data_IF_837578915632
#
_entry.id   IF_837578915632
#
_cell.length_a   1.000
_cell.length_b   1.000
_cell.length_c   1.000
_cell.angle_alpha   90.00
_cell.angle_beta   90.00
_cell.angle_gamma   90.00
#
_symmetry.space_group_name_H-M   'P 1'
#
loop_
_entity.id
_entity.type
_entity.pdbx_description
1 polymer ?
#
# COMPACT_ATOMS: atom_id res chain seq x y z
N UNK A 1 22.22 37.64 15.12
CA UNK A 1 22.40 36.63 14.60
C UNK A 1 22.95 36.21 12.96
N UNK A 2 24.36 36.00 12.42
CA UNK A 2 24.30 36.22 11.46
C UNK A 2 23.42 35.36 10.34
N UNK A 3 23.26 35.93 8.94
CA UNK A 3 22.58 34.78 8.14
C UNK A 3 23.12 33.90 7.71
N UNK A 4 22.63 32.42 8.03
CA UNK A 4 22.98 31.01 7.11
C UNK A 4 22.97 31.33 5.80
N UNK A 5 23.11 31.92 4.30
CA UNK A 5 22.03 31.80 3.36
C UNK A 5 22.63 30.55 2.56
N UNK A 6 23.87 29.99 3.02
CA UNK A 6 23.96 28.35 2.20
C UNK A 6 23.44 27.43 2.87
N UNK A 7 22.47 26.66 1.69
CA UNK A 7 21.80 25.74 1.53
C UNK A 7 22.90 24.47 1.40
N UNK A 8 23.06 23.65 2.04
CA UNK A 8 24.08 22.10 1.76
C UNK A 8 23.76 21.88 0.49
N UNK A 9 24.62 21.19 -0.07
CA UNK A 9 24.59 19.82 -1.38
C UNK A 9 24.90 18.68 -0.78
N UNK A 10 24.24 18.11 -0.09
CA UNK A 10 24.65 16.70 0.81
C UNK A 10 24.12 15.67 -0.68
N UNK A 11 25.13 14.74 -1.36
CA UNK A 11 24.72 13.38 -1.60
C UNK A 11 23.63 12.83 -1.10
N UNK A 12 22.66 12.41 -2.23
CA UNK A 12 21.39 11.95 -1.89
C UNK A 12 21.94 10.69 -1.30
N UNK A 13 22.39 9.43 -1.41
CA UNK A 13 23.15 8.23 -0.52
C UNK A 13 23.79 8.74 0.91
N UNK A 14 24.23 9.87 0.74
CA UNK A 14 25.05 10.36 2.17
C UNK A 14 23.72 10.57 2.84
N UNK A 15 23.09 11.62 2.55
CA UNK A 15 21.90 11.43 3.28
C UNK A 15 20.70 11.09 3.58
N UNK A 16 20.50 9.84 2.85
CA UNK A 16 19.81 8.56 3.22
C UNK A 16 20.37 7.79 3.91
N UNK A 17 21.72 7.52 3.77
CA UNK A 17 22.43 6.51 5.08
C UNK A 17 22.84 7.44 6.41
N UNK A 18 22.75 8.71 6.43
CA UNK A 18 22.65 10.11 7.57
C UNK A 18 21.25 9.80 8.66
N UNK A 19 19.87 10.09 7.60
CA UNK A 19 19.21 9.81 8.31
C UNK A 19 18.68 8.81 8.97
N UNK A 20 18.77 7.50 8.12
CA UNK A 20 18.54 6.22 8.30
C UNK A 20 18.91 6.17 9.71
N UNK A 21 20.29 5.77 9.87
CA UNK A 21 20.86 5.30 10.76
C UNK A 21 20.45 6.74 11.92
N UNK A 22 20.11 7.70 12.22
CA UNK A 22 19.38 8.33 13.56
C UNK A 22 18.59 7.75 13.85
N UNK A 23 17.53 7.55 12.52
CA UNK A 23 16.03 7.36 13.19
C UNK A 23 16.02 5.87 13.61
N UNK A 24 17.32 5.05 13.04
CA UNK A 24 17.50 4.00 14.26
C UNK A 24 18.21 4.13 15.66
N UNK A 25 18.92 4.76 15.63
CA UNK A 25 19.27 5.02 16.81
C UNK A 25 18.22 6.11 18.10
N UNK A 26 17.26 6.40 17.63
CA UNK A 26 15.92 6.53 18.30
C UNK A 26 14.99 5.63 18.45
N UNK A 27 15.51 4.57 17.93
CA UNK A 27 14.47 3.37 18.07
C UNK A 27 13.14 3.06 17.35
N UNK A 28 13.18 4.56 16.09
CA UNK A 28 11.62 4.28 15.84
C UNK A 28 10.67 3.31 14.65
N UNK A 29 11.70 2.35 14.59
CA UNK A 29 11.42 1.30 13.86
C UNK A 29 10.64 0.39 14.93
N UNK A 30 10.61 0.22 15.72
CA UNK A 30 10.11 -0.42 16.37
C UNK A 30 8.14 -0.43 16.33
N UNK A 31 7.78 -1.98 15.87
CA UNK A 31 6.23 -1.98 14.78
C UNK A 31 5.68 -1.79 16.62
N UNK A 32 4.57 -1.34 15.87
CA UNK A 32 3.10 -1.37 17.57
C UNK A 32 2.12 -2.05 17.06
N UNK A 33 1.40 -2.93 17.62
CA UNK A 33 -0.04 -3.62 17.39
C UNK A 33 -1.06 -2.99 17.77
N UNK A 34 -2.12 -3.08 16.74
CA UNK A 34 -3.30 -2.67 17.95
C UNK A 34 -4.61 -3.87 17.20
N UNK A 35 -5.56 -4.34 18.13
CA UNK A 35 -6.26 -5.42 18.17
C UNK A 35 -7.44 -4.43 17.33
N UNK A 36 -8.24 -5.15 16.19
CA UNK A 36 -9.34 -4.71 15.33
C UNK A 36 -10.10 -5.57 14.99
N UNK A 37 -11.33 -5.81 14.49
CA UNK A 37 -12.01 -6.31 14.16
C UNK A 37 -12.16 -7.04 12.96
N UNK A 38 -11.93 -7.96 12.55
CA UNK A 38 -11.98 -8.57 11.06
C UNK A 38 -12.71 -7.83 9.96
N UNK A 39 -13.48 -7.39 10.07
CA UNK A 39 -13.99 -6.63 9.11
C UNK A 39 -13.05 -5.02 8.47
N UNK A 40 -12.54 -5.09 9.61
CA UNK A 40 -11.80 -3.77 9.10
C UNK A 40 -9.72 -4.03 9.03
N UNK A 41 -10.06 -5.01 8.71
CA UNK A 41 -8.39 -5.96 8.59
C UNK A 41 -8.49 -5.55 7.27
N UNK A 42 -9.17 -5.61 6.31
CA UNK A 42 -8.69 -5.34 4.78
C UNK A 42 -7.64 -4.62 4.28
N UNK A 43 -6.55 -5.20 3.98
CA UNK A 43 -5.17 -4.72 3.72
C UNK A 43 -4.71 -3.94 4.79
N UNK A 44 -4.53 -4.53 5.93
CA UNK A 44 -3.85 -4.23 7.14
C UNK A 44 -3.04 -5.85 7.13
N UNK A 45 -1.54 -5.23 7.88
CA UNK A 45 -0.85 -6.39 8.03
C UNK A 45 -0.91 -7.26 9.63
N UNK A 46 -1.11 -8.69 9.51
CA UNK A 46 -1.09 -9.31 10.37
C UNK A 46 0.40 -9.04 11.75
N UNK A 47 0.19 -8.68 12.91
CA UNK A 47 1.04 -8.46 13.99
C UNK A 47 1.58 -9.78 14.40
N UNK A 48 1.15 -10.63 14.25
CA UNK A 48 1.04 -12.20 15.12
C UNK A 48 0.44 -12.95 14.06
N UNK A 49 1.06 -14.37 14.05
CA UNK A 49 0.05 -15.67 13.16
C UNK A 49 -1.07 -15.67 13.70
N UNK A 50 -2.37 -15.45 12.54
CA UNK A 50 -3.63 -15.59 13.14
C UNK A 50 -3.89 -17.32 12.99
N UNK A 51 -4.64 -17.79 14.17
CA UNK A 51 -5.20 -19.28 13.94
C UNK A 51 -6.34 -19.34 14.25
N UNK A 52 -6.52 -20.53 13.50
CA UNK A 52 -8.43 -20.79 13.76
C UNK A 52 -8.94 -21.01 14.95
N UNK A 53 -9.54 -20.73 15.62
CA UNK A 53 -10.38 -20.74 16.84
C UNK A 53 -11.72 -21.62 16.87
N UNK A 54 -11.66 -23.01 15.55
CA UNK A 54 -12.45 -23.39 15.62
C UNK A 54 -12.56 -24.16 14.19
N UNK A 55 -12.93 -25.45 14.39
CA UNK A 55 -12.07 -26.57 13.13
C UNK A 55 -13.78 -25.90 12.31
N UNK A 56 -13.76 -26.18 10.76
CA UNK A 56 -14.29 -25.89 9.66
C UNK A 56 -14.36 -27.17 8.45
N UNK A 57 -15.68 -27.94 8.32
CA UNK A 57 -16.99 -27.29 9.36
C UNK A 57 -16.58 -28.24 11.06
N UNK A 58 -17.24 -27.80 11.61
CA UNK A 58 -17.28 -27.82 13.02
C UNK A 58 -18.43 -29.46 13.68
N UNK A 59 -18.73 -30.04 12.66
CA UNK A 59 -20.01 -31.16 12.77
C UNK A 59 -19.11 -31.84 11.33
N UNK A 60 -19.79 -33.76 11.63
CA UNK A 60 -20.29 -33.93 10.02
C UNK A 60 -21.29 -33.25 9.36
N UNK A 61 -20.68 -32.77 8.22
CA UNK A 61 -21.39 -32.24 7.59
C UNK A 61 -21.93 -33.15 6.36
N UNK A 62 -23.30 -33.28 5.78
CA UNK A 62 -23.51 -33.52 4.15
C UNK A 62 -22.81 -32.97 3.47
N UNK A 63 -21.78 -33.36 2.66
CA UNK A 63 -21.34 -33.06 0.60
C UNK A 63 -22.38 -32.98 -0.20
N UNK A 64 -23.64 -33.45 -0.30
CA UNK A 64 -24.78 -33.28 -1.04
C UNK A 64 -26.25 -33.22 -0.76
N UNK A 65 -27.09 -32.93 -1.31
CA UNK A 65 -28.34 -32.71 -1.26
C UNK A 65 -28.82 -34.37 -1.30
N UNK A 66 -29.76 -35.15 -0.56
CA UNK A 66 -29.89 -36.39 -0.36
C UNK A 66 -30.58 -36.61 0.71
N UNK A 67 -30.04 -37.96 1.65
CA UNK A 67 -30.35 -38.99 2.68
C UNK A 67 -29.15 -39.59 2.82
N UNK A 68 -29.29 -39.27 4.67
CA UNK A 68 -28.22 -39.93 5.27
C UNK A 68 -28.46 -41.35 6.04
N UNK A 69 -27.31 -42.12 5.74
CA UNK A 69 -28.05 -43.44 5.73
C UNK A 69 -27.25 -43.88 7.10
N UNK A 70 -27.27 -45.10 7.54
CA UNK A 70 -26.24 -46.29 7.71
C UNK A 70 -25.76 -46.80 6.71
N UNK A 71 -24.65 -47.14 5.81
CA UNK A 71 -24.40 -47.49 5.04
C UNK A 71 -24.65 -49.10 4.98
N UNK A 72 -24.11 -49.80 6.02
CA UNK A 72 -24.69 -51.20 6.00
C UNK A 72 -26.02 -51.98 5.68
N UNK A 73 -27.04 -50.78 6.14
CA UNK A 73 -28.31 -51.08 5.31
C UNK A 73 -28.42 -51.09 3.64
N UNK A 74 -27.35 -50.54 3.11
CA UNK A 74 -27.62 -50.25 1.80
C UNK A 74 -26.42 -51.23 0.77
N UNK A 75 -25.99 -52.20 1.60
CA UNK A 75 -25.02 -53.21 1.16
C UNK A 75 -25.32 -54.43 0.11
N UNK A 76 -26.63 -54.60 0.32
CA UNK A 76 -27.36 -55.34 -0.86
C UNK A 76 -27.98 -54.92 -1.79
N UNK A 77 -27.72 -53.91 -1.93
CA UNK A 77 -28.77 -52.74 -3.50
C UNK A 77 -27.78 -52.95 -4.09
N UNK A 78 -28.38 -53.44 -5.49
CA UNK A 78 -27.88 -53.24 -6.85
C UNK A 78 -29.26 -52.88 -7.45
N UNK A 79 -28.65 -53.09 -9.06
CA UNK A 79 -29.78 -52.45 -9.79
C UNK A 79 -30.99 -53.70 -10.29
N UNK A 80 -30.53 -54.86 -10.12
CA UNK A 80 -31.62 -56.08 -10.07
C UNK A 80 -31.83 -56.64 -8.42
N UNK A 81 -31.18 -55.62 -7.94
CA UNK A 81 -32.01 -56.13 -6.08
C UNK A 81 -31.74 -54.79 -5.41
N UNK A 82 -32.76 -54.16 -5.77
CA UNK A 82 -33.29 -53.09 -4.63
C UNK A 82 -33.32 -52.96 -3.29
N UNK A 83 -32.46 -51.84 -2.68
CA UNK A 83 -32.95 -52.22 -0.88
C UNK A 83 -33.96 -51.04 -0.98
N UNK A 84 -35.16 -51.10 -0.28
CA UNK A 84 -35.91 -50.32 0.60
C UNK A 84 -35.84 -50.19 1.88
N UNK A 85 -35.60 -48.88 1.88
CA UNK A 85 -35.57 -48.45 3.87
C UNK A 85 -36.74 -47.58 3.78
N UNK A 86 -37.21 -47.70 5.16
CA UNK A 86 -38.22 -46.63 5.64
C UNK A 86 -37.51 -45.26 5.36
N UNK A 87 -38.53 -44.39 5.25
CA UNK A 87 -38.47 -42.83 5.22
C UNK A 87 -37.84 -42.59 7.03
N UNK A 88 -38.41 -42.91 7.97
CA UNK A 88 -38.24 -43.13 9.36
C UNK A 88 -36.55 -43.52 9.49
N UNK A 89 -36.14 -44.64 8.68
CA UNK A 89 -34.93 -44.90 8.90
C UNK A 89 -33.32 -44.40 8.23
N UNK A 90 -33.80 -43.04 7.53
CA UNK A 90 -33.31 -42.17 6.96
C UNK A 90 -33.53 -40.58 7.36
N UNK A 91 -32.20 -39.55 7.17
CA UNK A 91 -32.36 -38.27 7.48
C UNK A 91 -32.60 -37.60 6.51
N UNK A 92 -33.34 -37.27 5.80
CA UNK A 92 -33.22 -35.82 4.35
C UNK A 92 -32.18 -34.71 4.98
N UNK A 93 -31.18 -34.82 3.79
CA UNK A 93 -30.20 -33.85 4.20
C UNK A 93 -29.76 -32.61 3.60
N UNK A 94 -29.55 -31.63 3.11
CA UNK A 94 -28.85 -30.72 2.25
C UNK A 94 -27.47 -30.57 2.01
N UNK A 95 -26.58 -30.21 1.24
CA UNK A 95 -25.51 -30.07 1.61
C UNK A 95 -25.52 -28.60 2.36
N UNK A 96 -24.22 -29.19 3.55
CA UNK A 96 -23.84 -28.26 4.63
C UNK A 96 -24.39 -28.92 6.06
N UNK A 97 -25.75 -29.75 6.04
CA UNK A 97 -26.21 -30.42 7.11
C UNK A 97 -25.48 -31.25 7.52
N UNK A 98 -25.86 -30.71 9.12
CA UNK A 98 -25.29 -31.46 9.89
C UNK A 98 -25.95 -33.68 9.87
N UNK A 99 -24.75 -34.39 9.86
CA UNK A 99 -25.22 -35.68 10.15
C UNK A 99 -24.83 -36.84 11.56
N UNK A 100 -26.19 -37.06 11.67
CA UNK A 100 -25.57 -37.35 13.29
C UNK A 100 -24.62 -38.66 13.16
N UNK A 101 -24.26 -38.80 14.49
CA UNK A 101 -23.62 -40.17 14.04
C UNK A 101 -24.27 -41.53 14.04
N UNK A 102 -25.66 -41.46 14.31
CA UNK A 102 -26.60 -43.22 13.70
C UNK A 102 -26.27 -43.46 12.27
N UNK A 103 -25.99 -42.18 11.24
CA UNK A 103 -25.46 -42.27 10.39
C UNK A 103 -24.05 -42.02 9.82
N UNK A 104 -23.40 -42.83 8.74
CA UNK A 104 -22.31 -42.73 8.64
C UNK A 104 -21.88 -42.84 6.66
N UNK A 105 -22.89 -42.67 6.03
CA UNK A 105 -23.23 -42.10 4.48
C UNK A 105 -24.32 -41.73 4.03
N UNK A 106 -23.69 -40.63 3.33
CA UNK A 106 -24.93 -39.56 2.47
C UNK A 106 -24.83 -39.84 1.02
N UNK A 107 -26.41 -40.82 0.72
CA UNK A 107 -26.49 -41.09 -1.03
C UNK A 107 -26.90 -39.24 -1.52
N UNK A 108 -26.63 -39.28 -2.91
CA UNK A 108 -27.30 -38.10 -3.45
C UNK A 108 -28.38 -38.49 -4.14
N UNK A 109 -29.30 -36.96 -3.64
CA UNK A 109 -30.91 -37.24 -3.95
C UNK A 109 -31.08 -37.71 -5.62
N UNK A 110 -30.55 -37.33 -6.58
CA UNK A 110 -30.62 -38.39 -7.59
C UNK A 110 -30.11 -39.95 -7.52
N UNK A 111 -29.79 -40.61 -6.93
CA UNK A 111 -29.82 -41.91 -6.81
C UNK A 111 -30.77 -42.84 -5.96
N UNK A 112 -31.78 -41.99 -5.41
CA UNK A 112 -32.58 -42.28 -4.16
C UNK A 112 -34.01 -41.81 -5.14
N UNK A 113 -34.60 -43.20 -5.19
CA UNK A 113 -36.00 -43.44 -5.31
C UNK A 113 -37.07 -42.98 -4.70
N UNK A 114 -37.99 -42.07 -4.31
CA UNK A 114 -38.96 -42.32 -3.02
C UNK A 114 -40.18 -42.43 -3.84
N UNK A 115 -41.08 -43.51 -2.77
CA UNK A 115 -42.26 -43.59 -2.77
C UNK A 115 -43.06 -43.70 -1.80
N UNK A 116 -43.73 -43.06 -1.49
CA UNK A 116 -44.86 -42.99 -0.37
C UNK A 116 -43.65 -43.04 0.84
N UNK A 117 -44.18 -43.44 2.28
CA UNK A 117 -43.13 -43.64 2.89
C UNK A 117 -42.01 -44.71 3.10
N UNK A 118 -41.46 -44.96 1.97
CA UNK A 118 -40.21 -45.07 1.94
C UNK A 118 -39.17 -44.75 0.69
N UNK A 119 -37.86 -45.22 0.91
CA UNK A 119 -36.84 -44.78 -0.44
C UNK A 119 -36.08 -45.59 -1.05
N UNK A 120 -35.88 -46.19 -1.89
CA UNK A 120 -35.50 -47.19 -2.82
C UNK A 120 -33.98 -46.87 -3.20
N UNK A 121 -33.31 -47.42 -3.03
CA UNK A 121 -31.81 -47.48 -3.44
C UNK A 121 -31.28 -48.70 -4.36
N UNK A 122 -30.56 -48.34 -5.85
CA UNK A 122 -29.82 -49.28 -6.62
C UNK A 122 -28.40 -49.75 -6.32
N UNK A 123 -27.84 -48.82 -5.58
CA UNK A 123 -26.45 -48.97 -5.42
C UNK A 123 -26.09 -48.96 -4.23
N UNK A 124 -25.00 -49.51 -3.61
CA UNK A 124 -24.74 -49.41 -2.28
C UNK A 124 -23.90 -47.90 -1.65
N UNK A 125 -24.36 -47.44 -0.65
CA UNK A 125 -22.96 -46.88 -0.27
C UNK A 125 -21.91 -47.58 0.89
N UNK A 126 -20.86 -46.91 0.61
CA UNK A 126 -19.42 -46.92 1.43
C UNK A 126 -19.66 -46.42 2.27
N UNK A 127 -19.17 -46.82 3.91
CA UNK A 127 -18.64 -45.39 5.23
C UNK A 127 -18.14 -44.90 4.80
N UNK A 128 -18.46 -43.17 5.07
CA UNK A 128 -17.95 -41.58 4.61
C UNK A 128 -18.08 -41.57 3.51
N UNK A 129 -19.08 -41.88 2.92
CA UNK A 129 -19.20 -41.43 1.77
C UNK A 129 -20.35 -40.40 1.67
N UNK A 130 -19.83 -39.13 0.78
CA UNK A 130 -20.14 -38.02 0.85
C UNK A 130 -20.20 -37.41 2.43
N UNK A 131 -19.73 -37.45 3.61
CA UNK A 131 -20.06 -36.70 4.83
C UNK A 131 -18.37 -36.43 4.48
N UNK A 132 -18.32 -34.61 4.45
CA UNK A 132 -17.48 -33.64 5.39
C UNK A 132 -17.05 -33.72 6.68
N UNK A 133 -15.43 -34.03 6.69
CA UNK A 133 -15.42 -34.78 7.97
C UNK A 133 -15.03 -32.99 9.00
N UNK A 134 -14.90 -33.25 10.26
CA UNK A 134 -14.82 -31.96 11.18
C UNK A 134 -13.47 -31.69 10.52
N UNK A 135 -13.23 -29.94 10.85
CA UNK A 135 -11.98 -29.86 10.15
C UNK A 135 -11.19 -29.90 8.64
N UNK A 136 -12.19 -30.53 8.09
CA UNK A 136 -12.03 -30.69 6.56
C UNK A 136 -11.27 -29.64 5.79
N UNK A 137 -11.59 -28.60 6.01
CA UNK A 137 -11.45 -27.19 5.34
C UNK A 137 -10.23 -26.45 6.44
N UNK A 138 -10.54 -26.06 7.26
CA UNK A 138 -9.57 -25.56 8.68
C UNK A 138 -9.91 -26.83 10.12
N UNK A 139 -8.30 -26.86 10.52
CA UNK A 139 -8.20 -27.59 11.75
C UNK A 139 -8.23 -26.44 12.96
N UNK A 140 -9.23 -26.40 14.06
CA UNK A 140 -8.56 -25.89 15.09
C UNK A 140 -6.81 -25.19 15.38
N UNK A 141 -7.04 -24.51 15.70
CA UNK A 141 -5.46 -24.05 15.87
C UNK A 141 -4.31 -24.19 14.63
N UNK A 142 -5.28 -24.35 13.37
CA UNK A 142 -4.28 -23.89 11.80
C UNK A 142 -3.85 -22.85 11.82
N UNK A 143 -3.11 -22.47 11.31
CA UNK A 143 -2.23 -20.88 10.75
C UNK A 143 -2.89 -20.94 9.47
N UNK A 144 -3.69 -19.73 9.76
CA UNK A 144 -4.81 -19.24 8.66
C UNK A 144 -3.01 -18.36 7.91
N UNK A 145 -2.94 -17.59 8.93
CA UNK A 145 -1.60 -16.49 8.38
C UNK A 145 -0.61 -16.24 8.76
N UNK A 146 0.37 -16.44 8.66
CA UNK A 146 1.90 -15.85 9.23
C UNK A 146 1.73 -14.25 9.82
N UNK A 147 2.34 -13.92 10.62
CA UNK A 147 2.57 -12.46 10.96
C UNK A 147 3.13 -12.25 9.74
N UNK A 148 2.90 -10.52 9.79
CA UNK A 148 3.57 -9.50 8.43
C UNK A 148 3.00 -9.97 7.33
N UNK A 149 1.95 -10.39 7.12
CA UNK A 149 0.95 -10.88 6.01
C UNK A 149 0.00 -10.31 5.98
N UNK A 150 -0.22 -9.55 4.55
CA UNK A 150 -1.21 -8.75 4.38
C UNK A 150 -2.59 -9.05 4.34
N UNK A 151 -3.19 -8.95 5.15
CA UNK A 151 -4.90 -9.09 4.89
C UNK A 151 -5.87 -9.51 3.74
N UNK A 152 -5.75 -9.83 3.27
CA UNK A 152 -7.02 -9.98 1.82
C UNK A 152 -8.20 -10.37 2.21
N UNK A 153 -9.32 -10.40 0.82
CA UNK A 153 -10.66 -10.78 1.17
C UNK A 153 -10.62 -12.43 1.45
N UNK A 154 -9.66 -13.08 1.24
CA UNK A 154 -9.50 -14.55 1.42
C UNK A 154 -9.11 -14.99 2.60
N UNK A 155 -8.33 -14.35 3.17
CA UNK A 155 -8.21 -14.13 4.78
C UNK A 155 -8.97 -13.99 5.62
N UNK A 156 -9.47 -13.12 5.47
CA UNK A 156 -10.97 -12.40 5.99
C UNK A 156 -12.02 -13.56 6.01
N UNK A 157 -12.32 -13.79 5.11
CA UNK A 157 -13.41 -14.91 5.15
C UNK A 157 -12.88 -16.26 5.91
N UNK A 158 -11.79 -16.60 5.56
CA UNK A 158 -11.07 -17.85 6.80
C UNK A 158 -10.81 -17.83 8.11
N UNK A 159 -10.61 -16.60 8.58
CA UNK A 159 -10.83 -15.60 9.86
C UNK A 159 -12.22 -15.96 10.46
N UNK A 160 -13.17 -15.35 9.30
CA UNK A 160 -14.81 -15.80 9.75
C UNK A 160 -15.35 -17.08 9.82
N UNK A 161 -14.91 -17.81 9.05
CA UNK A 161 -15.06 -19.40 8.54
C UNK A 161 -14.70 -20.28 10.49
N UNK A 162 -13.25 -19.75 10.76
CA UNK A 162 -12.59 -20.38 11.87
C UNK A 162 -12.51 -19.92 12.81
N UNK A 163 -13.93 -18.76 13.29
CA UNK A 163 -14.56 -18.01 14.39
C UNK A 163 -13.45 -17.14 14.95
N UNK A 164 -12.50 -16.57 14.04
CA UNK A 164 -11.82 -15.37 14.55
C UNK A 164 -12.46 -14.33 14.15
N UNK A 165 -12.82 -13.25 14.93
CA UNK A 165 -13.45 -12.12 15.23
C UNK A 165 -12.65 -10.97 15.09
N UNK A 166 -11.67 -10.73 15.89
CA UNK A 166 -10.62 -9.62 16.14
C UNK A 166 -9.17 -10.74 15.82
N UNK A 167 -8.50 -9.56 15.63
CA UNK A 167 -6.89 -9.99 15.42
C UNK A 167 -6.04 -8.64 15.36
N UNK A 168 -4.82 -9.21 15.97
CA UNK A 168 -3.88 -8.10 16.67
C UNK A 168 -3.05 -7.64 14.97
N UNK A 169 -3.02 -6.38 14.30
CA UNK A 169 -2.35 -5.86 13.66
C UNK A 169 -1.47 -4.66 13.57
N UNK A 170 -0.46 -4.47 12.35
CA UNK A 170 0.41 -3.76 12.99
C UNK A 170 -0.54 -2.35 12.73
N UNK A 171 -0.14 -1.53 13.46
CA UNK A 171 -1.10 0.15 13.65
C UNK A 171 -0.30 1.18 12.39
N UNK A 172 -1.09 1.51 11.53
CA UNK A 172 -0.75 2.24 10.75
C UNK A 172 0.47 3.45 10.99
N UNK A 173 1.11 3.89 10.51
CA UNK A 173 2.26 4.78 10.74
C UNK A 173 0.86 6.20 10.45
N UNK A 174 1.37 7.13 11.77
CA UNK A 174 0.33 8.38 11.47
C UNK A 174 1.70 9.59 11.11
N UNK A 175 1.13 10.24 9.86
CA UNK A 175 1.86 10.91 9.11
C UNK A 175 1.11 12.16 9.18
N UNK A 176 1.98 13.39 9.93
CA UNK A 176 0.91 14.22 10.24
C UNK A 176 1.69 15.54 8.85
N UNK A 177 1.10 16.87 8.08
CA UNK A 177 1.21 17.17 7.11
C UNK A 177 0.90 18.43 7.13
N UNK A 178 1.92 19.11 7.28
CA UNK A 178 1.27 20.87 8.15
C UNK A 178 2.41 21.93 6.66
N UNK A 179 1.06 22.02 6.02
CA UNK A 179 0.96 23.16 4.52
C UNK A 179 1.68 24.03 5.27
N UNK A 180 2.32 24.92 4.91
CA UNK A 180 2.97 26.22 5.19
C UNK A 180 2.81 27.68 4.06
N UNK A 181 2.47 28.47 4.08
CA UNK A 181 2.56 29.58 2.95
C UNK A 181 1.71 30.60 3.69
N UNK A 182 1.87 31.95 3.11
CA UNK A 182 1.38 33.19 3.57
C UNK A 182 0.68 33.29 2.45
N UNK A 183 0.35 32.94 0.99
CA UNK A 183 0.26 33.01 -0.09
C UNK A 183 -0.90 31.80 -0.54
N UNK A 184 -0.82 30.78 0.75
CA UNK A 184 -1.91 29.67 0.53
C UNK A 184 -3.05 29.68 0.65
N UNK A 185 -4.05 29.19 -0.11
CA UNK A 185 -5.51 29.07 0.04
C UNK A 185 -5.82 27.71 -0.17
N UNK A 186 -7.05 27.79 0.68
CA UNK A 186 -7.43 25.94 1.27
C UNK A 186 -8.24 25.68 -0.75
N UNK A 187 -8.56 26.21 -1.25
CA UNK A 187 -9.33 26.26 -2.32
C UNK A 187 -9.53 27.19 -3.44
N UNK A 188 -9.19 27.22 -4.89
CA UNK A 188 -9.39 27.72 -5.75
C UNK A 188 -10.79 28.50 -5.96
N UNK A 189 -10.95 29.78 -6.29
CA UNK A 189 -12.20 30.35 -6.29
C UNK A 189 -11.98 31.78 -7.31
N UNK A 190 -13.36 31.86 -7.88
CA UNK A 190 -13.54 33.03 -8.68
C UNK A 190 -13.00 34.15 -8.77
N UNK A 191 -12.20 34.88 -9.45
CA UNK A 191 -11.58 35.93 -9.41
C UNK A 191 -10.38 35.98 -8.04
N UNK A 192 -9.58 34.92 -7.61
CA UNK A 192 -8.42 35.02 -7.15
C UNK A 192 -7.52 35.84 -7.27
N UNK A 193 -7.10 36.41 -6.89
CA UNK A 193 -5.99 37.69 -7.22
C UNK A 193 -4.73 36.76 -7.77
N UNK A 194 -3.93 37.55 -8.32
CA UNK A 194 -2.68 37.20 -8.83
C UNK A 194 -1.79 37.42 -7.26
N UNK A 195 -0.63 36.19 -7.38
CA UNK A 195 -0.20 36.42 -5.77
C UNK A 195 -0.54 34.69 -4.50
N UNK A 196 -2.06 34.92 -4.80
CA UNK A 196 -2.12 33.46 -3.93
C UNK A 196 -2.22 32.09 -4.93
N UNK A 197 -1.94 30.94 -4.33
CA UNK A 197 -1.83 29.79 -4.61
C UNK A 197 -2.57 28.64 -3.99
N UNK A 198 -3.62 27.99 -4.85
CA UNK A 198 -4.32 26.88 -4.32
C UNK A 198 -3.03 25.83 -3.52
N UNK A 199 -3.43 25.57 -2.28
CA UNK A 199 -2.96 24.70 -1.90
C UNK A 199 -2.77 22.81 -2.03
N UNK A 200 -2.29 22.07 -3.02
CA UNK A 200 -2.45 21.24 -3.31
C UNK A 200 -1.13 19.76 -2.67
N UNK A 201 -0.20 20.15 -2.35
CA UNK A 201 0.48 19.48 -1.74
C UNK A 201 0.35 18.78 -0.72
N UNK A 202 -0.02 19.10 0.32
CA UNK A 202 -0.48 18.53 1.55
C UNK A 202 -1.78 17.05 1.24
N UNK A 203 -2.74 17.59 0.46
CA UNK A 203 -3.48 16.81 -0.38
C UNK A 203 -2.91 15.58 -1.06
N UNK A 204 -1.82 15.99 -2.47
CA UNK A 204 -1.02 15.15 -2.63
C UNK A 204 -0.14 13.68 -1.84
N UNK A 205 0.41 14.76 -0.98
CA UNK A 205 1.05 13.58 -0.11
C UNK A 205 0.25 13.04 0.73
N UNK A 206 -0.95 13.48 1.34
CA UNK A 206 -1.93 12.36 2.19
C UNK A 206 -2.51 11.30 1.33
N UNK A 207 -2.72 11.43 0.23
CA UNK A 207 -3.07 10.22 -0.68
C UNK A 207 -1.57 9.05 -1.13
N UNK A 208 -0.55 9.80 -1.06
CA UNK A 208 0.64 8.87 -1.13
C UNK A 208 0.61 8.11 0.04
N UNK A 209 0.65 9.00 1.55
CA UNK A 209 0.40 8.11 2.98
C UNK A 209 -0.58 6.73 2.59
N UNK A 210 -1.63 7.11 2.47
CA UNK A 210 -2.47 6.24 2.28
C UNK A 210 -2.46 5.11 1.14
N UNK A 211 -1.85 5.58 0.05
CA UNK A 211 -1.69 4.36 -0.73
C UNK A 211 -0.45 3.33 -0.55
N UNK A 212 0.47 4.24 0.81
CA UNK A 212 1.75 3.03 1.17
C UNK A 212 0.88 2.57 2.24
N UNK A 213 -0.01 2.82 3.01
CA UNK A 213 -0.51 2.03 4.05
C UNK A 213 -0.59 2.87 5.13
N UNK A 214 -0.51 4.13 5.38
CA UNK A 214 -0.21 4.86 6.85
C UNK A 214 -1.40 5.68 6.84
N UNK A 215 -1.55 5.89 8.03
CA UNK A 215 -2.11 7.26 8.28
C UNK A 215 -2.46 9.17 7.81
N UNK A 216 -2.82 9.84 6.94
CA UNK A 216 -2.55 11.16 7.04
C UNK A 216 -3.24 11.87 8.02
N UNK A 217 -2.81 12.90 8.75
CA UNK A 217 -3.16 14.03 9.20
C UNK A 217 -3.19 15.31 8.94
N UNK A 218 -3.75 15.63 7.52
CA UNK A 218 -3.36 17.33 7.00
C UNK A 218 -3.73 18.34 8.93
N UNK A 219 -2.90 19.29 8.42
CA UNK A 219 -3.28 20.54 9.25
C UNK A 219 -3.57 21.16 8.62
N UNK A 220 -4.61 22.22 9.18
CA UNK A 220 -4.80 23.69 8.45
C UNK A 220 -3.67 24.12 8.09
N UNK A 221 -3.62 25.29 7.07
CA UNK A 221 -2.77 25.71 6.86
C UNK A 221 -2.42 26.96 7.46
N UNK A 222 -0.81 26.78 7.92
CA UNK A 222 -0.17 27.68 8.58
C UNK A 222 0.30 28.90 7.87
N UNK A 223 0.47 30.32 8.61
CA UNK A 223 1.22 31.40 7.42
C UNK A 223 2.48 31.01 8.09
N UNK A 224 3.36 32.09 6.73
CA UNK A 224 4.71 32.24 7.36
C UNK A 224 5.41 33.02 8.59
N UNK A 225 4.68 32.12 9.82
CA UNK A 225 5.50 33.15 11.40
C UNK A 225 6.10 32.11 11.87
N UNK A 226 7.46 31.83 12.37
CA UNK A 226 8.10 31.44 13.13
C UNK A 226 7.35 30.65 13.86
N UNK A 227 6.44 31.37 14.85
CA UNK A 227 6.08 31.20 16.26
C UNK A 227 4.65 30.40 16.24
N UNK A 228 3.65 30.26 14.64
CA UNK A 228 2.55 29.58 14.22
C UNK A 228 3.21 28.06 13.76
N UNK A 229 4.64 27.64 13.35
CA UNK A 229 4.76 27.18 12.44
C UNK A 229 5.77 26.41 13.48
N UNK A 230 5.73 26.96 14.51
CA UNK A 230 7.36 26.11 15.81
C UNK A 230 5.61 25.03 16.71
N UNK A 231 4.36 25.92 16.60
CA UNK A 231 3.41 25.72 17.39
C UNK A 231 2.68 24.70 16.79
N UNK A 232 2.37 24.61 15.69
CA UNK A 232 1.49 23.69 14.77
C UNK A 232 3.01 22.17 14.71
N UNK A 233 4.57 22.32 14.86
CA UNK A 233 5.06 21.01 14.44
C UNK A 233 5.38 20.65 16.02
N UNK A 234 4.82 21.50 16.76
CA UNK A 234 4.82 20.59 18.56
C UNK A 234 3.60 20.03 18.73
N UNK A 235 2.80 20.69 18.02
CA UNK A 235 1.30 19.62 18.36
C UNK A 235 1.34 19.03 17.60
N UNK A 236 1.61 18.59 16.32
CA UNK A 236 2.07 17.74 14.99
C UNK A 236 2.32 16.43 15.97
N UNK A 237 3.82 16.94 16.76
CA UNK A 237 4.43 15.86 17.17
C UNK A 237 4.08 15.14 18.04
N UNK A 238 2.98 15.31 18.73
CA UNK A 238 2.19 14.52 19.76
C UNK A 238 1.10 13.57 19.54
N UNK A 239 1.06 13.71 18.23
CA UNK A 239 -0.23 12.80 17.52
C UNK A 239 0.24 12.03 16.67
N UNK A 240 1.40 12.07 16.09
CA UNK A 240 2.17 11.52 15.36
C UNK A 240 3.25 10.96 14.93
N UNK A 241 3.78 9.54 14.05
CA UNK A 241 4.97 9.17 13.97
C UNK A 241 5.63 9.96 13.18
N UNK A 242 5.31 10.34 12.57
CA UNK A 242 6.42 11.23 10.71
C UNK A 242 5.64 12.47 10.71
N UNK A 243 6.66 13.53 11.05
CA UNK A 243 6.09 14.91 10.38
C UNK A 243 7.00 15.33 9.28
N UNK A 244 5.25 15.83 8.12
CA UNK A 244 5.93 16.49 6.85
C UNK A 244 5.94 18.07 7.34
N UNK A 245 6.97 18.66 7.25
CA UNK A 245 6.22 20.77 6.54
C UNK A 245 6.31 20.63 5.13
N UNK A 246 5.28 21.03 4.93
CA UNK A 246 5.62 21.81 3.40
C UNK A 246 5.90 23.23 3.50
N UNK A 247 7.37 23.26 3.23
CA UNK A 247 7.91 24.79 3.33
C UNK A 247 8.37 25.33 2.02
N UNK A 248 8.10 26.49 1.77
CA UNK A 248 8.45 27.17 0.75
C UNK A 248 10.44 27.10 1.42
N UNK A 249 10.75 25.75 0.91
CA UNK A 249 12.64 25.82 0.84
C UNK A 249 13.04 26.67 -0.31
N UNK A 250 13.40 27.79 0.30
CA UNK A 250 14.55 28.55 -0.58
C UNK A 250 15.20 29.01 0.47
N UNK A 251 16.23 29.49 0.02
CA UNK A 251 17.66 30.11 0.81
C UNK A 251 17.23 31.63 0.88
N UNK A 252 15.89 31.73 0.66
CA UNK A 252 15.25 33.12 1.27
C UNK A 252 15.79 33.40 2.73
N UNK A 253 14.65 34.69 2.82
CA UNK A 253 14.79 35.29 4.12
C UNK A 253 13.77 34.01 5.34
N UNK A 254 13.06 33.38 4.85
CA UNK A 254 12.13 32.45 6.13
C UNK A 254 11.91 31.30 5.97
N UNK A 255 13.60 30.52 6.11
CA UNK A 255 13.75 29.24 6.39
C UNK A 255 13.36 28.73 7.68
N UNK A 256 12.02 29.14 8.39
CA UNK A 256 11.80 28.79 9.53
C UNK A 256 11.92 27.61 10.28
N UNK A 257 11.60 26.54 9.04
CA UNK A 257 11.72 24.95 9.49
C UNK A 257 13.24 24.13 9.78
N UNK A 258 14.09 24.85 9.14
CA UNK A 258 15.41 24.26 9.26
C UNK A 258 15.85 24.76 11.28
N UNK A 259 15.55 26.17 11.30
CA UNK A 259 15.73 26.84 12.55
C UNK A 259 14.82 26.07 13.56
N UNK A 260 13.78 25.75 13.38
CA UNK A 260 12.82 25.51 14.22
C UNK A 260 12.90 23.56 14.35
N UNK A 261 13.80 23.08 13.93
CA UNK A 261 13.77 21.60 13.99
C UNK A 261 15.49 21.49 14.69
N UNK A 262 16.51 22.46 14.58
CA UNK A 262 17.30 22.88 15.13
C UNK A 262 17.02 22.98 16.61
N UNK A 263 15.79 23.86 16.89
CA UNK A 263 15.65 23.96 18.30
C UNK A 263 14.89 23.47 18.58
N UNK A 264 14.59 22.34 18.22
CA UNK A 264 13.12 21.36 19.26
C UNK A 264 14.06 20.10 18.59
N UNK A 265 15.03 19.68 18.19
CA UNK A 265 15.84 18.71 17.81
C UNK A 265 17.08 18.55 17.63
N UNK A 266 17.51 17.81 16.31
CA UNK A 266 18.39 17.66 15.44
C UNK A 266 18.24 17.84 13.93
N UNK A 267 18.89 18.80 13.37
CA UNK A 267 18.67 18.72 12.02
C UNK A 267 19.78 18.15 11.42
N UNK A 268 19.72 17.37 10.44
CA UNK A 268 20.77 15.88 10.06
C UNK A 268 21.04 16.58 8.29
N UNK A 269 20.02 16.79 7.78
CA UNK A 269 20.06 17.61 6.11
C UNK A 269 19.63 18.54 5.78
N UNK A 270 19.94 19.62 5.24
CA UNK A 270 20.21 21.11 4.70
C UNK A 270 20.22 20.69 3.77
N UNK A 271 19.57 20.73 2.70
CA UNK A 271 19.42 21.01 1.46
C UNK A 271 20.55 19.46 0.89
N UNK A 272 20.02 18.80 -0.14
CA UNK A 272 20.35 18.04 -1.28
C UNK A 272 21.10 18.22 -2.44
N UNK A 273 22.24 17.21 -3.14
CA UNK A 273 22.42 17.45 -4.33
C UNK A 273 21.37 16.50 -5.55
N UNK A 274 20.26 16.91 -5.12
CA UNK A 274 18.89 16.19 -6.14
C UNK A 274 18.71 17.82 -7.20
N UNK A 275 18.17 17.15 -8.17
CA UNK A 275 17.28 18.03 -9.15
C UNK A 275 15.88 17.37 -9.72
N UNK A 276 14.72 17.75 -9.36
CA UNK A 276 14.29 19.08 -8.67
C UNK A 276 14.46 18.04 -6.90
N UNK A 277 14.07 19.12 -5.99
CA UNK A 277 14.06 18.97 -4.68
C UNK A 277 15.36 19.02 -3.95
N UNK A 278 16.28 19.62 -4.32
CA UNK A 278 17.41 20.33 -3.67
C UNK A 278 17.00 20.95 -2.26
N UNK A 279 16.14 21.69 -1.75
CA UNK A 279 16.55 22.80 -0.41
C UNK A 279 15.52 21.80 0.74
N UNK A 280 15.70 20.19 0.42
CA UNK A 280 15.24 19.16 1.47
C UNK A 280 15.21 19.63 2.55
N UNK A 281 14.46 19.27 4.05
CA UNK A 281 14.91 19.41 5.02
C UNK A 281 14.91 18.14 5.75
N UNK A 282 15.93 17.64 6.79
CA UNK A 282 15.28 16.25 7.47
C UNK A 282 16.02 16.33 8.44
N UNK A 283 15.67 16.02 9.76
CA UNK A 283 15.72 16.05 11.07
C UNK A 283 14.70 15.05 11.80
N UNK A 284 15.34 15.48 13.21
CA UNK A 284 14.23 14.22 14.55
C UNK A 284 13.92 15.47 15.69
N UNK A 285 13.16 15.22 15.98
CA UNK A 285 12.11 15.77 17.09
C UNK A 285 11.96 14.58 17.70
N UNK A 286 11.99 15.04 19.44
CA UNK A 286 11.49 13.51 20.06
C UNK A 286 11.60 12.33 19.49
N UNK A 287 12.86 11.67 19.13
CA UNK A 287 12.71 10.85 18.42
C UNK A 287 12.24 10.18 17.36
N UNK A 288 11.20 11.38 16.14
CA UNK A 288 10.07 10.98 15.59
C UNK A 288 11.03 11.59 14.38
N UNK A 289 11.01 11.48 13.18
CA UNK A 289 11.88 11.72 11.85
C UNK A 289 11.00 13.03 11.48
N UNK A 290 11.47 14.16 11.02
CA UNK A 290 10.71 15.70 10.91
C UNK A 290 10.94 15.49 9.05
N UNK A 291 10.53 15.95 8.21
CA UNK A 291 10.83 15.81 6.65
C UNK A 291 10.17 17.11 6.54
N UNK A 292 11.34 18.30 5.87
CA UNK A 292 10.49 19.60 5.45
C UNK A 292 10.98 19.24 3.63
N UNK A 293 9.48 19.33 3.36
CA UNK A 293 9.67 19.17 1.66
C UNK A 293 9.16 20.02 0.59
N UNK A 294 9.77 20.56 -0.38
CA UNK A 294 10.14 21.81 -1.25
C UNK A 294 8.19 22.29 -1.36
N UNK A 295 8.05 23.69 -1.56
CA UNK A 295 6.65 23.93 -1.80
C UNK A 295 6.08 23.90 -3.32
N UNK A 296 7.28 23.58 -4.38
CA UNK A 296 7.43 22.99 -5.76
C UNK A 296 6.72 21.39 -5.71
N UNK A 297 5.59 21.20 -6.16
CA UNK A 297 4.68 19.71 -6.19
C UNK A 297 5.67 18.80 -6.54
N UNK A 298 6.34 18.61 -7.57
CA UNK A 298 7.08 17.97 -8.23
C UNK A 298 8.58 17.61 -6.85
N UNK A 299 8.86 18.50 -6.66
CA UNK A 299 9.78 18.65 -5.59
C UNK A 299 9.26 17.73 -4.80
N UNK A 300 8.11 18.65 -3.80
CA UNK A 300 7.60 17.15 -2.74
C UNK A 300 7.32 16.32 -3.28
N UNK A 301 6.94 15.72 -4.06
CA UNK A 301 6.72 14.61 -4.18
C UNK A 301 7.89 13.63 -4.30
N UNK A 302 9.03 14.21 -4.69
CA UNK A 302 9.91 13.12 -4.96
C UNK A 302 10.66 13.24 -3.96
N UNK A 303 10.80 14.04 -2.82
CA UNK A 303 11.87 14.38 -1.59
C UNK A 303 10.89 13.60 -0.59
N UNK A 304 9.46 13.74 -0.72
CA UNK A 304 8.36 12.44 0.15
C UNK A 304 8.53 11.03 -0.50
N UNK A 305 8.89 10.83 -1.48
CA UNK A 305 8.88 9.68 -2.03
C UNK A 305 10.54 9.06 -1.85
N UNK A 306 11.60 9.58 -1.80
CA UNK A 306 12.84 9.24 -1.39
C UNK A 306 12.79 9.11 0.06
N UNK A 307 12.21 9.53 0.91
CA UNK A 307 12.40 9.66 2.36
C UNK A 307 11.65 9.25 3.11
N UNK A 308 10.24 9.44 3.01
CA UNK A 308 8.69 9.44 3.87
C UNK A 308 8.56 7.83 3.28
N UNK A 309 8.23 7.16 1.49
CA UNK A 309 7.79 6.38 1.64
C UNK A 309 9.03 4.69 2.16
N UNK A 310 10.48 4.67 2.42
CA UNK A 310 10.68 3.80 3.12
C UNK A 310 10.01 3.48 4.76
N UNK A 311 10.11 5.02 5.30
CA UNK A 311 9.80 4.79 6.44
C UNK A 311 8.29 4.65 6.78
N UNK A 312 7.92 4.65 5.96
CA UNK A 312 6.13 4.39 6.23
C UNK A 312 6.28 2.83 5.98
N UNK A 313 6.66 2.34 5.08
CA UNK A 313 6.59 0.61 4.64
C UNK A 313 7.47 0.02 5.74
N UNK A 314 8.71 0.69 6.42
CA UNK A 314 9.88 0.23 7.48
C UNK A 314 9.10 -0.31 9.05
N UNK A 315 8.13 0.73 9.06
CA UNK A 315 6.82 1.47 10.12
C UNK A 315 6.03 0.34 10.03
N UNK A 316 5.87 -0.50 8.87
CA UNK A 316 4.56 -1.38 8.34
C UNK A 316 5.49 -2.79 8.83
N UNK A 317 6.56 -2.58 8.90
CA UNK A 317 7.62 -4.02 8.78
C UNK A 317 7.78 -4.65 7.41
N UNK A 318 7.72 -3.81 6.62
CA UNK A 318 7.27 -4.03 5.02
C UNK A 318 8.70 -3.64 4.16
N UNK A 319 9.11 -4.30 3.12
CA UNK A 319 10.25 -3.64 1.87
C UNK A 319 9.13 -3.02 1.28
N UNK A 320 9.82 -1.86 0.68
CA UNK A 320 9.32 -0.93 -0.42
C UNK A 320 9.03 -1.99 -1.28
N UNK A 321 7.97 -1.63 -2.40
CA UNK A 321 7.87 -2.65 -3.53
C UNK A 321 8.47 -2.33 -4.24
N UNK A 322 9.08 -2.40 -5.07
CA UNK A 322 10.42 -2.14 -6.54
C UNK A 322 9.26 -2.09 -7.60
N UNK A 323 9.50 -0.90 -8.25
CA UNK A 323 8.84 -0.04 -9.05
C UNK A 323 9.25 -0.73 -10.23
N UNK A 324 8.12 -1.21 -11.12
CA UNK A 324 8.23 -1.53 -12.54
C UNK A 324 9.62 -1.32 -13.03
N UNK A 325 10.61 -1.45 -13.65
CA UNK A 325 11.57 -0.63 -14.42
C UNK A 325 11.40 -1.72 -15.67
N UNK A 326 11.28 -0.39 -16.85
CA UNK A 326 11.42 -0.28 -17.78
C UNK A 326 12.75 0.19 -19.21
N UNK A 327 13.38 -0.88 -19.60
CA UNK A 327 14.52 -0.70 -20.40
C UNK A 327 14.22 0.38 -21.41
N UNK A 328 14.37 1.59 -22.16
CA UNK A 328 14.29 2.62 -23.12
C UNK A 328 15.45 3.08 -23.34
N UNK A 329 15.37 3.77 -24.72
CA UNK A 329 16.44 4.76 -25.50
C UNK A 329 15.99 6.20 -25.18
N UNK A 330 16.73 6.61 -24.82
CA UNK A 330 16.06 8.55 -24.80
C UNK A 330 15.93 9.16 -26.08
N UNK A 331 14.65 9.39 -26.42
CA UNK A 331 14.13 10.52 -27.62
C UNK A 331 14.92 11.49 -28.31
N UNK A 332 15.87 12.01 -27.27
CA UNK A 332 16.83 13.34 -27.42
C UNK A 332 17.47 13.24 -26.51
N UNK A 333 18.97 13.98 -27.28
CA UNK A 333 19.82 14.94 -26.20
C UNK A 333 19.06 15.37 -25.18
N UNK A 334 19.29 14.79 -24.00
CA UNK A 334 18.82 15.34 -22.46
C UNK A 334 20.17 16.12 -21.44
N UNK A 335 20.76 17.17 -21.86
CA UNK A 335 21.69 17.86 -20.75
C UNK A 335 21.22 17.56 -19.43
N UNK A 336 22.36 17.34 -18.20
CA UNK A 336 22.23 17.10 -17.14
C UNK A 336 23.33 18.14 -15.95
N UNK A 337 23.50 18.78 -14.95
CA UNK A 337 24.03 19.36 -14.16
C UNK A 337 24.83 18.25 -13.30
N UNK A 338 26.19 18.00 -13.65
CA UNK A 338 27.37 16.99 -13.27
C UNK A 338 27.22 17.08 -11.60
N UNK A 339 26.86 18.02 -11.07
CA UNK A 339 26.96 18.41 -9.49
C UNK A 339 25.85 17.47 -8.52
N UNK A 340 24.22 16.78 -9.43
CA UNK A 340 23.05 16.63 -8.75
C UNK A 340 23.28 15.46 -9.57
N UNK A 341 22.20 14.73 -8.62
CA UNK A 341 20.97 13.47 -8.97
C UNK A 341 20.23 13.55 -9.55
N UNK A 342 19.76 14.04 -11.01
CA UNK A 342 18.42 14.84 -11.87
C UNK A 342 17.80 13.61 -12.55
N UNK A 343 16.44 13.94 -11.50
CA UNK A 343 15.19 13.14 -11.80
C UNK A 343 14.24 13.84 -12.70
N UNK A 344 14.49 12.68 -14.15
CA UNK A 344 13.47 13.35 -14.91
C UNK A 344 12.04 12.47 -15.19
N UNK A 345 10.83 13.13 -15.40
CA UNK A 345 10.01 12.78 -15.97
C UNK A 345 9.46 12.01 -17.11
N UNK A 346 9.26 10.87 -17.50
CA UNK A 346 9.30 11.15 -18.93
C UNK A 346 7.80 10.21 -19.09
N UNK A 347 7.39 10.37 -20.53
CA UNK A 347 6.51 9.65 -20.94
C UNK A 347 6.95 8.40 -22.04
N UNK A 348 6.47 7.03 -21.74
CA UNK A 348 7.17 6.20 -22.59
C UNK A 348 6.51 5.70 -23.31
N UNK A 349 7.20 5.01 -24.75
CA UNK A 349 6.20 4.65 -25.85
C UNK A 349 6.78 3.25 -26.45
N UNK A 350 5.95 2.16 -26.78
CA UNK A 350 6.84 1.47 -27.64
C UNK A 350 6.88 1.47 -29.16
N UNK A 351 7.94 1.98 -29.93
CA UNK A 351 7.98 2.42 -31.48
C UNK A 351 8.95 1.40 -32.08
N UNK A 352 7.66 0.42 -33.18
CA UNK A 352 7.91 -1.30 -33.40
C UNK A 352 9.18 -2.36 -32.09
N UNK A 353 9.83 -2.33 -32.47
CA UNK A 353 10.74 -3.47 -31.33
C UNK A 353 11.40 -2.81 -30.07
N UNK A 354 11.00 -1.21 -29.95
CA UNK A 354 11.90 -0.43 -28.81
C UNK A 354 10.67 0.46 -28.23
N UNK A 355 11.63 0.54 -26.91
CA UNK A 355 10.82 1.23 -25.88
C UNK A 355 11.43 2.61 -26.00
N UNK A 356 10.58 3.45 -25.79
CA UNK A 356 11.86 5.06 -26.14
C UNK A 356 10.73 6.11 -25.06
N UNK A 357 12.06 6.35 -24.33
CA UNK A 357 11.53 7.30 -23.12
C UNK A 357 11.91 8.89 -23.77
N UNK A 358 10.67 9.76 -23.23
CA UNK A 358 10.55 11.29 -23.93
C UNK A 358 10.49 12.00 -22.54
N UNK A 359 11.52 13.06 -22.28
CA UNK A 359 11.62 13.55 -21.07
C UNK A 359 11.07 14.97 -21.43
N UNK A 360 10.28 14.61 -20.43
CA UNK A 360 9.46 16.30 -20.32
C UNK A 360 9.80 17.29 -19.99
N UNK A 361 9.47 18.18 -19.87
CA UNK A 361 10.01 19.50 -19.42
C UNK A 361 10.41 19.69 -18.35
N UNK A 362 11.41 20.66 -17.99
CA UNK A 362 11.69 20.70 -17.09
C UNK A 362 11.23 21.79 -15.93
N UNK A 363 10.37 21.46 -14.83
CA UNK A 363 9.51 22.79 -14.50
C UNK A 363 8.56 21.98 -12.58
N UNK A 364 9.67 22.21 -12.03
CA UNK A 364 9.27 21.80 -10.57
C UNK A 364 8.01 22.04 -10.08
N UNK A 365 7.09 23.40 -10.22
CA UNK A 365 6.39 23.83 -10.55
C UNK A 365 5.02 23.46 -11.04
N UNK A 366 5.02 22.37 -11.83
CA UNK A 366 4.05 22.04 -12.46
C UNK A 366 3.76 20.96 -11.94
N UNK A 367 3.06 20.78 -11.47
CA UNK A 367 1.91 19.91 -10.81
C UNK A 367 1.58 18.62 -12.03
N UNK A 368 0.70 18.73 -13.42
CA UNK A 368 0.51 18.22 -14.85
C UNK A 368 1.42 17.33 -14.49
N UNK A 369 2.80 17.31 -14.59
CA UNK A 369 4.09 16.48 -14.79
C UNK A 369 3.65 14.99 -14.44
N UNK A 370 3.41 15.07 -13.26
CA UNK A 370 3.43 13.74 -11.85
C UNK A 370 2.26 12.97 -12.38
N UNK A 371 1.33 14.12 -13.35
CA UNK A 371 0.28 13.12 -14.04
C UNK A 371 0.20 12.79 -15.33
N UNK A 372 0.95 13.62 -16.26
CA UNK A 372 1.19 13.03 -17.48
C UNK A 372 1.91 11.96 -17.70
N UNK A 373 3.19 11.98 -16.29
CA UNK A 373 4.23 11.12 -16.99
C UNK A 373 4.39 9.42 -16.40
N UNK A 374 4.33 8.60 -17.56
CA UNK A 374 4.55 7.16 -17.53
C UNK A 374 5.24 6.78 -16.53
N UNK A 375 6.82 7.65 -16.16
CA UNK A 375 7.15 7.03 -15.42
C UNK A 375 8.79 7.71 -15.08
N UNK A 376 9.99 7.91 -14.45
CA UNK A 376 10.72 8.61 -14.13
C UNK A 376 12.38 8.01 -13.98
N UNK A 377 13.68 8.36 -14.51
CA UNK A 377 14.39 8.08 -14.69
C UNK A 377 15.42 8.50 -13.48
N UNK A 378 16.48 8.79 -13.16
CA UNK A 378 17.60 9.11 -12.60
C UNK A 378 18.72 9.11 -13.25
N UNK A 379 19.25 10.71 -13.84
CA UNK A 379 20.48 11.11 -13.99
C UNK A 379 21.85 11.20 -13.21
N UNK A 380 22.48 9.89 -12.82
CA UNK A 380 23.47 9.92 -11.49
C UNK A 380 24.35 11.33 -11.84
N UNK A 381 24.28 11.87 -10.41
CA UNK A 381 25.70 12.69 -10.16
C UNK A 381 26.98 12.07 -11.00
N UNK A 382 27.90 12.95 -11.62
CA UNK A 382 28.72 13.06 -12.45
C UNK A 382 28.32 12.69 -14.21
N UNK A 383 27.27 12.42 -13.98
CA UNK A 383 27.06 12.44 -15.44
C UNK A 383 26.18 13.79 -15.79
N UNK A 384 27.04 14.56 -17.04
CA UNK A 384 26.40 16.00 -17.63
C UNK A 384 25.43 15.69 -18.94
N UNK A 385 24.39 14.35 -18.92
CA UNK A 385 22.99 14.28 -19.45
C UNK A 385 23.10 12.80 -20.13
N UNK A 386 22.09 12.63 -20.69
CA UNK A 386 21.96 11.83 -22.10
C UNK A 386 21.84 11.76 -23.56
N UNK A 387 22.74 11.57 -24.40
CA UNK A 387 23.16 11.32 -25.46
C UNK A 387 21.39 10.91 -26.38
N UNK A 388 20.84 11.07 -27.42
CA UNK A 388 19.79 11.12 -28.75
C UNK A 388 19.98 9.46 -28.58
N UNK A 389 19.27 8.45 -28.28
CA UNK A 389 19.11 7.04 -28.31
C UNK A 389 19.73 6.35 -26.99
N UNK A 390 20.51 6.71 -26.25
CA UNK A 390 21.25 6.37 -25.29
C UNK A 390 20.08 5.14 -24.23
N UNK A 391 20.52 4.33 -23.84
CA UNK A 391 19.83 3.08 -22.88
C UNK A 391 19.93 3.90 -21.74
N UNK A 392 18.67 3.29 -21.06
CA UNK A 392 17.89 4.35 -19.67
C UNK A 392 16.82 3.09 -19.41
N UNK A 393 16.91 3.91 -17.95
CA UNK A 393 16.54 2.85 -17.04
C UNK A 393 15.20 3.94 -16.77
N UNK A 394 14.07 3.01 -16.90
CA UNK A 394 12.94 4.26 -16.38
C UNK A 394 12.18 3.44 -15.56
N UNK A 395 11.84 4.31 -14.24
CA UNK A 395 11.04 3.87 -13.08
C UNK A 395 9.17 3.59 -13.89
N UNK A 396 8.65 3.00 -14.27
CA UNK A 396 7.37 3.16 -14.62
C UNK A 396 6.11 3.42 -13.44
N UNK A 397 5.43 4.49 -13.55
CA UNK A 397 4.07 4.63 -12.54
C UNK A 397 2.60 3.58 -13.36
N UNK A 398 3.08 3.44 -14.76
CA UNK A 398 1.84 2.40 -15.04
C UNK A 398 2.83 1.40 -15.46
N UNK A 399 1.50 0.03 -15.83
CA UNK A 399 2.42 -1.12 -16.43
C UNK A 399 2.92 -0.67 -17.61
N UNK A 400 4.04 -1.73 -17.70
CA UNK A 400 4.69 -1.66 -18.97
C UNK A 400 3.60 -2.40 -20.35
N UNK A 401 2.40 -3.07 -20.06
CA UNK A 401 1.18 -3.62 -20.75
C UNK A 401 0.80 -2.24 -21.25
N UNK A 402 0.40 -0.94 -20.69
CA UNK A 402 -0.34 0.20 -20.77
C UNK A 402 0.68 0.91 -21.38
N UNK A 403 1.95 1.05 -21.38
CA UNK A 403 2.93 1.45 -22.17
C UNK A 403 2.95 0.94 -23.76
N UNK A 404 2.65 0.13 -23.85
CA UNK A 404 3.24 -1.09 -25.46
C UNK A 404 1.78 -0.30 -25.47
N UNK A 405 0.68 -0.38 -25.58
CA UNK A 405 -0.92 0.29 -26.29
C UNK A 405 -0.93 1.29 -26.02
N UNK A 406 -0.19 2.23 -25.30
CA UNK A 406 -0.06 3.59 -25.27
C UNK A 406 0.42 4.44 -27.02
N UNK A 407 -1.02 5.23 -27.57
CA UNK A 407 -0.08 5.97 -28.59
C UNK A 407 0.26 6.94 -27.99
N UNK A 408 1.62 7.48 -28.60
CA UNK A 408 1.87 8.86 -28.20
C UNK A 408 2.69 9.72 -29.10
N UNK A 409 2.01 11.06 -29.51
CA UNK A 409 1.98 12.35 -30.20
C UNK A 409 2.57 13.00 -29.74
N UNK A 410 4.05 13.26 -30.45
CA UNK A 410 5.33 14.08 -29.83
C UNK A 410 5.00 15.16 -31.21
N UNK A 411 4.69 16.28 -30.14
CA UNK A 411 5.26 17.69 -31.29
C UNK A 411 4.61 19.24 -30.25
N UNK A 412 5.10 20.24 -30.91
CA UNK A 412 5.01 21.46 -30.05
C UNK A 412 3.58 21.62 -29.75
N UNK A 413 3.49 22.81 -29.41
CA UNK A 413 1.87 23.34 -28.74
C UNK A 413 1.80 24.46 -30.03
N UNK A 414 2.47 24.77 -30.88
CA UNK A 414 2.23 25.89 -31.84
C UNK A 414 1.69 25.60 -33.09
N UNK A 415 0.03 25.60 -32.72
CA UNK A 415 -1.13 25.99 -33.54
C UNK A 415 -1.37 27.43 -33.71
#
# INVERSE_FOLDING_TARGET
MTRNIYIENMPLETAKTAFWNEIEKCGWFRLEAEVINVADALGRWAAEPVLAKRSSPHYLASAMDGIAVKAAATFAATETNPVTLPMAEVLVVDTGDYVPPEYDAVIMIEDVNTSGDQVTLIKPAVPWQHIRSIGEDLVEQDMIVPSHTRIGPFEMASFKTSSVHELRVIRKPIVAIIPTGTELVENGYDDMPPGEIVESNSLMLAGLVQEWGGEPRRQPIVVDDRFLIRQAVIEAEKESDLIIVCSGSSAGREDYTAAIISELGRLIVHGLATRPGKPAILGIINNKPVIGVPGYPVSAALIFSLFAKPLIFARLGQEVPADEQLECAISRKFPSHAGVDEFVHVNAAQVGNRFIAYPLSRGAGMSSILVKSDGQLCIPRGSEGLEAGAPCQVSLRRSSRMIANTLVHIGSHDL
#
